data_IF_388003974447
#
_entry.id   IF_388003974447
#
_cell.length_a   1.000
_cell.length_b   1.000
_cell.length_c   1.000
_cell.angle_alpha   90.00
_cell.angle_beta   90.00
_cell.angle_gamma   90.00
#
_symmetry.space_group_name_H-M   'P 1'
#
loop_
_entity.id
_entity.type
_entity.pdbx_description
1 polymer ?
#
# COMPACT_ATOMS: atom_id res chain seq x y z
N UNK A 1 15.32 11.87 -14.10
CA UNK A 1 13.99 12.19 -14.29
C UNK A 1 12.77 12.12 -13.06
N UNK A 2 11.56 12.58 -13.06
CA UNK A 2 11.13 13.15 -12.18
C UNK A 2 10.02 11.15 -11.79
N UNK A 3 9.68 10.97 -10.52
CA UNK A 3 9.26 9.55 -10.35
C UNK A 3 8.02 9.94 -9.67
N UNK A 4 6.99 9.08 -9.19
CA UNK A 4 6.06 9.25 -8.02
C UNK A 4 6.53 7.89 -7.26
N UNK A 5 6.41 7.62 -6.32
CA UNK A 5 6.88 6.30 -5.39
C UNK A 5 5.29 5.79 -5.29
N UNK A 6 5.14 4.90 -6.62
CA UNK A 6 4.18 3.68 -6.24
C UNK A 6 3.39 2.94 -5.32
N UNK A 7 4.85 2.19 -4.76
CA UNK A 7 4.62 1.04 -3.97
C UNK A 7 5.55 1.08 -2.91
N UNK A 8 6.06 0.89 -1.49
CA UNK A 8 7.11 0.73 -0.57
C UNK A 8 6.50 -0.91 -0.93
N UNK A 9 7.50 -1.81 -0.22
CA UNK A 9 7.48 -3.02 -0.34
C UNK A 9 8.55 -3.42 0.84
N UNK A 10 9.33 -3.13 0.64
CA UNK A 10 10.55 -3.03 2.14
C UNK A 10 10.78 -1.64 2.12
N UNK A 11 11.60 -1.45 3.60
CA UNK A 11 12.17 0.23 3.77
C UNK A 11 13.53 0.33 2.02
N UNK A 12 13.88 -0.59 1.63
CA UNK A 12 14.84 -0.64 0.96
C UNK A 12 14.31 -0.72 -0.36
N UNK A 13 13.24 -1.11 -0.77
CA UNK A 13 12.38 -1.91 -1.91
C UNK A 13 11.05 -1.06 -2.32
N UNK A 14 11.35 -0.25 -3.10
CA UNK A 14 9.98 0.27 -4.17
C UNK A 14 9.95 0.19 -5.17
N UNK A 15 8.58 0.30 -5.47
CA UNK A 15 8.00 0.87 -7.01
C UNK A 15 7.91 2.07 -7.44
N UNK A 16 8.37 2.40 -8.36
CA UNK A 16 8.16 3.80 -8.62
C UNK A 16 7.18 4.19 -10.30
N UNK A 17 6.54 4.93 -10.44
CA UNK A 17 5.68 5.01 -11.48
C UNK A 17 6.67 6.35 -12.37
N UNK A 18 7.08 6.31 -13.01
CA UNK A 18 7.00 7.08 -14.29
C UNK A 18 6.39 7.53 -15.42
N UNK A 19 6.59 8.57 -16.39
CA UNK A 19 6.01 9.17 -17.84
C UNK A 19 5.06 8.20 -17.59
N UNK A 20 4.05 8.59 -18.61
CA UNK A 20 3.23 7.96 -19.26
C UNK A 20 4.26 7.64 -20.51
N UNK A 21 4.16 6.20 -21.12
CA UNK A 21 4.60 5.76 -22.80
C UNK A 21 3.35 5.08 -23.35
N UNK A 22 2.90 5.91 -24.49
CA UNK A 22 1.80 5.55 -25.26
C UNK A 22 1.27 5.74 -24.57
N UNK A 23 0.32 6.72 -23.59
CA UNK A 23 -0.91 6.81 -23.06
C UNK A 23 -0.72 5.39 -21.46
N UNK A 24 0.04 4.88 -21.33
CA UNK A 24 0.33 3.52 -19.98
C UNK A 24 1.03 4.11 -18.89
N UNK A 25 1.10 4.38 -17.91
CA UNK A 25 1.63 4.50 -16.77
C UNK A 25 2.81 3.27 -16.77
N UNK A 26 4.41 3.52 -16.63
CA UNK A 26 5.55 2.87 -16.70
C UNK A 26 6.01 2.43 -14.99
N UNK A 27 6.68 1.52 -14.91
CA UNK A 27 6.79 0.96 -13.51
C UNK A 27 8.58 0.82 -13.49
N UNK A 28 8.96 1.23 -12.59
CA UNK A 28 10.18 0.49 -12.37
C UNK A 28 10.26 0.21 -10.77
N UNK A 29 10.64 -1.26 -10.42
CA UNK A 29 11.17 -1.82 -9.15
C UNK A 29 12.10 -1.07 -9.23
N UNK A 30 12.81 -0.56 -7.87
CA UNK A 30 14.09 -0.39 -7.63
C UNK A 30 14.38 -1.03 -6.11
N UNK A 31 15.67 -0.84 -6.06
CA UNK A 31 16.23 -1.27 -4.60
C UNK A 31 17.24 0.12 -4.04
N UNK A 32 17.25 0.52 -3.01
CA UNK A 32 18.12 1.68 -2.53
C UNK A 32 19.71 0.79 -2.70
N UNK A 33 20.40 1.65 -2.84
CA UNK A 33 21.96 1.28 -3.25
C UNK A 33 22.89 1.35 -1.85
N UNK A 34 23.72 0.63 -2.05
CA UNK A 34 24.72 0.41 -0.81
C UNK A 34 24.20 -0.02 0.48
N UNK A 35 22.93 0.25 0.83
CA UNK A 35 22.35 -0.85 2.31
C UNK A 35 21.50 -1.60 2.10
N UNK A 36 21.75 -2.18 3.46
CA UNK A 36 20.38 -3.25 3.87
C UNK A 36 19.37 -3.45 4.94
N UNK A 37 18.28 -2.95 4.59
CA UNK A 37 17.35 -2.96 5.46
C UNK A 37 16.79 -4.03 6.14
N UNK A 38 16.29 -4.09 7.37
CA UNK A 38 15.22 -5.19 7.98
C UNK A 38 14.23 -5.69 6.93
N UNK A 39 13.98 -6.86 6.76
CA UNK A 39 12.94 -7.52 5.86
C UNK A 39 11.96 -7.41 6.77
N UNK A 40 10.75 -6.78 6.13
CA UNK A 40 9.15 -6.85 6.72
C UNK A 40 8.68 -8.79 6.45
N UNK A 41 7.76 -9.27 7.41
CA UNK A 41 7.35 -10.27 7.32
C UNK A 41 6.21 -10.11 5.85
N UNK A 42 6.38 -10.95 5.43
CA UNK A 42 5.35 -11.68 4.12
C UNK A 42 4.72 -13.07 4.56
N UNK A 43 3.61 -12.32 3.62
CA UNK A 43 2.29 -13.88 3.11
C UNK A 43 3.37 -14.69 2.20
N UNK A 44 3.15 -15.96 2.69
CA UNK A 44 4.00 -16.98 1.94
C UNK A 44 2.64 -17.22 0.72
N UNK A 45 2.94 -18.42 -0.20
CA UNK A 45 1.53 -18.92 -0.77
C UNK A 45 1.25 -20.14 0.35
N UNK A 46 1.85 -20.55 1.10
CA UNK A 46 0.56 -21.55 2.11
C UNK A 46 -0.24 -20.47 2.83
N UNK A 47 -0.12 -19.29 2.87
CA UNK A 47 -1.24 -18.00 3.91
C UNK A 47 -0.70 -17.82 5.12
N UNK A 48 0.75 -18.27 5.33
CA UNK A 48 1.45 -18.28 6.18
C UNK A 48 2.74 -16.72 6.34
N UNK A 49 2.63 -16.21 7.30
CA UNK A 49 4.05 -15.43 7.27
C UNK A 49 5.19 -15.57 7.63
N UNK A 50 6.32 -15.30 6.93
CA UNK A 50 7.97 -15.51 6.79
C UNK A 50 8.14 -14.55 8.57
N UNK A 51 9.38 -15.00 9.54
CA UNK A 51 9.42 -13.99 9.93
C UNK A 51 9.99 -12.61 9.77
N UNK A 52 9.82 -11.87 10.65
CA UNK A 52 9.99 -10.30 10.68
C UNK A 52 11.68 -10.04 10.91
N UNK A 53 11.84 -9.46 10.53
CA UNK A 53 13.03 -8.88 11.05
C UNK A 53 13.48 -7.96 12.26
N UNK A 54 14.05 -7.50 13.05
CA UNK A 54 14.05 -6.29 14.10
C UNK A 54 13.74 -5.15 12.98
N UNK A 55 13.33 -3.83 13.51
CA UNK A 55 12.79 -2.98 13.27
C UNK A 55 12.81 -2.81 11.91
N UNK A 56 12.05 -4.23 11.15
CA UNK A 56 11.70 -4.06 9.86
C UNK A 56 10.15 -3.31 9.62
N UNK A 57 9.66 -2.64 10.48
CA UNK A 57 8.51 -2.28 10.52
C UNK A 57 8.63 -0.60 10.47
N UNK A 58 9.46 -0.64 11.46
CA UNK A 58 9.83 0.90 11.74
C UNK A 58 10.55 1.45 10.44
N UNK A 59 11.55 0.91 10.11
CA UNK A 59 12.25 1.23 8.59
C UNK A 59 11.47 1.47 7.39
N UNK A 60 10.42 0.62 6.75
CA UNK A 60 9.41 0.71 6.33
C UNK A 60 8.28 1.77 6.30
N UNK A 61 7.90 2.01 7.63
CA UNK A 61 6.75 3.00 7.84
C UNK A 61 7.76 4.51 8.05
N UNK A 62 8.74 4.69 8.44
CA UNK A 62 9.37 5.57 7.77
C UNK A 62 9.62 6.02 6.59
N UNK A 63 9.87 5.04 5.40
CA UNK A 63 9.83 5.54 4.16
C UNK A 63 8.90 5.34 3.06
N UNK A 64 7.81 4.72 4.10
CA UNK A 64 6.41 4.85 3.67
C UNK A 64 5.46 6.03 3.91
N UNK A 65 5.71 6.57 5.28
CA UNK A 65 5.02 7.66 5.75
C UNK A 65 5.90 8.96 4.78
N UNK A 66 6.80 8.96 4.52
CA UNK A 66 7.75 10.01 4.05
C UNK A 66 7.62 10.24 2.35
N UNK A 67 7.25 8.67 1.91
CA UNK A 67 7.44 8.69 0.02
C UNK A 67 6.27 8.38 -0.68
N UNK A 68 5.22 7.84 0.21
CA UNK A 68 4.37 7.48 -0.82
C UNK A 68 3.66 8.29 -1.68
N UNK A 69 3.28 7.90 -2.69
CA UNK A 69 2.58 9.08 -3.63
C UNK A 69 3.48 10.25 -4.14
N UNK A 70 4.37 10.85 -3.34
CA UNK A 70 5.24 11.76 -3.50
C UNK A 70 5.61 11.73 -5.09
N UNK A 71 6.24 12.91 -5.52
CA UNK A 71 7.05 12.96 -6.51
C UNK A 71 8.72 13.31 -5.72
N UNK A 72 9.74 12.35 -6.65
CA UNK A 72 11.10 11.67 -6.35
C UNK A 72 11.94 12.08 -7.66
N UNK A 73 13.06 12.05 -7.16
CA UNK A 73 14.12 11.99 -8.42
C UNK A 73 14.81 10.37 -8.00
N UNK A 74 15.29 9.69 -8.36
CA UNK A 74 15.70 8.70 -8.50
C UNK A 74 17.28 9.09 -9.33
N UNK A 75 18.22 8.53 -8.33
CA UNK A 75 19.75 8.64 -9.18
C UNK A 75 19.74 6.84 -9.55
N UNK A 76 19.99 6.31 -10.36
CA UNK A 76 20.45 5.38 -10.89
C UNK A 76 21.97 4.83 -10.79
N UNK A 77 22.21 4.00 -9.85
CA UNK A 77 24.32 4.02 -9.67
C UNK A 77 23.92 2.96 -9.80
N UNK A 78 23.79 1.74 -10.25
CA UNK A 78 23.51 0.08 -10.52
C UNK A 78 22.58 -0.42 -11.18
N UNK A 79 22.48 -1.77 -12.25
CA UNK A 79 21.92 -2.78 -12.24
C UNK A 79 21.97 -3.74 -11.59
N UNK A 80 20.80 -4.34 -11.30
CA UNK A 80 21.24 -5.94 -10.24
C UNK A 80 20.49 -6.88 -10.91
N UNK A 81 21.71 -7.68 -11.51
CA UNK A 81 20.89 -8.66 -12.72
C UNK A 81 20.00 -10.01 -12.03
N UNK A 82 20.60 -10.27 -10.70
CA UNK A 82 20.15 -11.59 -9.94
C UNK A 82 18.47 -11.05 -10.24
N UNK A 83 17.92 -9.54 -9.59
CA UNK A 83 17.06 -9.06 -8.95
C UNK A 83 16.17 -8.51 -9.82
N UNK A 84 16.71 -8.46 -11.06
CA UNK A 84 15.66 -7.61 -11.99
C UNK A 84 15.74 -5.95 -11.75
N UNK A 85 16.55 -5.36 -11.21
CA UNK A 85 15.96 -4.33 -10.49
C UNK A 85 17.00 -3.24 -10.47
N UNK A 86 17.11 -2.32 -10.98
CA UNK A 86 17.72 -0.90 -10.75
C UNK A 86 17.97 -0.94 -8.84
N UNK A 87 19.58 -0.62 -8.98
CA UNK A 87 19.95 0.19 -7.60
C UNK A 87 19.88 1.64 -7.62
N UNK A 88 19.96 2.44 -6.82
CA UNK A 88 19.50 3.63 -6.70
C UNK A 88 19.55 4.53 -5.58
N UNK A 89 19.34 6.19 -5.66
CA UNK A 89 19.21 6.58 -4.61
C UNK A 89 17.92 7.56 -4.93
N UNK A 90 16.79 7.89 -3.64
CA UNK A 90 15.62 8.66 -3.71
C UNK A 90 16.01 9.29 -3.24
N UNK A 91 15.66 10.96 -3.70
CA UNK A 91 15.32 12.12 -3.19
C UNK A 91 14.04 12.45 -3.33
N UNK A 92 13.83 13.18 -2.24
CA UNK A 92 12.39 13.35 -1.54
C UNK A 92 12.65 15.23 -2.10
N UNK A 93 11.42 15.65 -1.38
CA UNK A 93 11.44 17.22 -1.73
C UNK A 93 12.07 17.56 -0.19
N UNK A 94 12.94 18.67 -0.55
CA UNK A 94 13.65 19.47 0.69
C UNK A 94 15.69 18.43 0.67
N UNK A 95 15.76 17.83 -0.45
CA UNK A 95 16.96 16.91 -0.15
C UNK A 95 17.18 16.05 0.66
N UNK A 96 15.65 15.56 0.93
CA UNK A 96 15.61 14.90 1.73
C UNK A 96 15.65 12.99 1.20
N UNK A 97 17.13 12.06 1.56
CA UNK A 97 17.38 11.39 1.05
C UNK A 97 16.97 10.36 1.54
N UNK A 98 16.50 9.10 0.61
CA UNK A 98 15.67 8.39 1.59
C UNK A 98 17.08 7.03 2.31
N UNK A 99 18.00 6.61 1.45
CA UNK A 99 19.46 6.11 2.06
C UNK A 99 19.77 6.91 3.13
N UNK A 100 20.02 7.96 3.12
CA UNK A 100 20.38 8.49 4.11
C UNK A 100 19.39 8.26 5.42
N UNK A 101 18.25 8.59 5.48
CA UNK A 101 17.36 8.88 6.40
C UNK A 101 17.06 7.66 7.12
N UNK A 102 17.37 6.07 6.24
CA UNK A 102 17.36 5.14 6.99
C UNK A 102 18.90 4.74 7.67
N UNK A 103 20.14 5.31 7.44
CA UNK A 103 21.55 5.47 7.96
C UNK A 103 21.44 6.17 9.18
N UNK A 104 20.85 7.32 9.24
CA UNK A 104 20.71 8.12 10.12
C UNK A 104 19.72 7.63 11.85
N UNK A 105 18.82 6.87 11.14
CA UNK A 105 17.71 6.11 12.17
C UNK A 105 18.41 4.89 12.71
N UNK A 106 19.45 4.31 12.28
CA UNK A 106 19.95 3.01 12.39
C UNK A 106 19.23 1.83 11.95
N UNK A 107 17.92 2.35 10.89
CA UNK A 107 17.43 1.30 10.05
C UNK A 107 17.99 1.01 8.57
N UNK A 108 19.09 0.71 8.33
CA UNK A 108 19.87 0.37 7.50
C UNK A 108 20.77 -0.34 8.13
N UNK A 109 21.39 -1.20 7.44
CA UNK A 109 23.53 -1.41 7.55
C UNK A 109 23.73 -1.09 6.26
N UNK A 110 24.82 -0.28 6.26
CA UNK A 110 26.19 -0.04 5.45
C UNK A 110 27.08 -1.02 5.42
N UNK A 111 27.57 -1.64 4.03
CA UNK A 111 28.75 -2.83 4.74
C UNK A 111 30.39 -2.17 5.14
N UNK A 112 30.85 -2.76 5.90
CA UNK A 112 32.03 -2.36 6.68
C UNK A 112 33.23 -2.28 5.43
N UNK A 113 33.03 -2.85 4.28
CA UNK A 113 33.91 -2.51 3.87
C UNK A 113 33.22 -1.87 2.47
N UNK A 114 33.81 -0.67 1.46
CA UNK A 114 33.01 0.10 0.69
C UNK A 114 32.71 -0.81 -0.45
N UNK A 115 31.61 -0.67 -0.95
CA UNK A 115 30.96 -1.40 -1.74
C UNK A 115 31.94 -1.28 -2.96
N UNK A 116 32.07 -1.81 -4.48
CA UNK A 116 32.40 -1.28 -5.88
C UNK A 116 31.27 -0.56 -6.02
N UNK A 117 31.68 0.54 -6.95
CA UNK A 117 30.97 1.62 -7.71
C UNK A 117 30.23 2.95 -6.50
N UNK A 118 30.58 3.04 -5.41
CA UNK A 118 30.19 3.96 -4.63
C UNK A 118 31.09 4.75 -4.69
N UNK A 119 30.87 5.99 -4.89
CA UNK A 119 32.36 7.71 -4.93
C UNK A 119 32.79 7.54 -3.26
N UNK A 120 33.91 7.64 -3.44
CA UNK A 120 34.88 7.83 -1.57
C UNK A 120 34.28 8.89 -0.66
N UNK A 121 33.54 9.78 -1.33
CA UNK A 121 32.61 10.81 -0.76
C UNK A 121 31.70 10.35 0.16
N UNK A 122 30.61 9.67 -0.91
CA UNK A 122 29.43 9.46 -0.65
C UNK A 122 30.06 8.12 0.39
N UNK A 123 30.63 6.97 0.68
CA UNK A 123 30.46 6.25 1.24
C UNK A 123 31.15 7.01 3.02
N UNK A 124 31.93 7.67 2.58
CA UNK A 124 32.36 8.28 4.07
C UNK A 124 31.41 9.29 4.46
N UNK A 125 30.39 9.78 3.96
CA UNK A 125 29.13 10.35 4.41
C UNK A 125 28.48 9.35 4.71
N UNK A 126 27.88 8.33 4.27
CA UNK A 126 26.92 7.43 5.04
C UNK A 126 27.75 6.35 5.94
N UNK A 127 28.90 6.18 5.63
CA UNK A 127 29.82 5.72 7.16
C UNK A 127 29.76 6.47 8.21
N UNK A 128 29.43 7.98 8.32
CA UNK A 128 29.68 8.60 9.12
C UNK A 128 28.26 9.17 9.85
N UNK A 129 27.12 8.72 9.03
CA UNK A 129 25.87 8.21 9.35
C UNK A 129 25.38 7.38 10.26
N UNK A 130 26.00 5.81 9.60
CA UNK A 130 25.98 5.05 10.58
C UNK A 130 26.50 5.04 11.65
N UNK A 131 28.14 5.60 11.99
CA UNK A 131 28.75 5.34 12.36
C UNK A 131 28.15 6.37 13.69
N UNK A 132 27.58 7.44 13.57
CA UNK A 132 26.33 8.09 14.89
C UNK A 132 25.17 7.62 14.99
N UNK A 133 24.92 6.37 14.09
CA UNK A 133 23.68 5.96 14.54
C UNK A 133 24.26 4.92 15.54
N UNK A 134 25.04 4.40 15.81
CA UNK A 134 25.64 2.85 16.50
C UNK A 134 25.74 3.27 17.55
N UNK A 135 26.65 4.74 17.41
CA UNK A 135 27.40 5.33 18.83
C UNK A 135 26.12 5.85 19.48
N UNK A 136 25.01 6.42 19.35
CA UNK A 136 23.39 6.74 19.57
C UNK A 136 22.87 5.39 19.60
N UNK A 137 23.19 4.14 19.50
CA UNK A 137 22.51 2.90 20.02
C UNK A 137 20.68 2.76 19.33
N UNK A 138 20.66 3.49 18.20
CA UNK A 138 19.45 3.48 17.49
C UNK A 138 18.97 2.55 16.77
N UNK A 139 17.81 1.96 16.41
CA UNK A 139 17.37 1.36 15.84
C UNK A 139 17.70 -0.13 15.39
N UNK A 140 18.40 -0.69 14.34
CA UNK A 140 18.62 -1.92 15.19
C UNK A 140 20.45 -2.50 15.67
N UNK A 141 21.14 -0.73 16.16
CA UNK A 141 22.18 -1.07 17.04
C UNK A 141 21.89 -0.60 18.60
N UNK A 142 20.42 -0.81 18.90
CA UNK A 142 19.90 -0.13 19.73
C UNK A 142 20.21 -1.75 21.07
N UNK A 143 20.26 -2.92 20.79
CA UNK A 143 20.22 -4.07 21.52
C UNK A 143 18.80 -4.55 22.14
N UNK A 144 17.87 -3.49 21.57
CA UNK A 144 16.61 -3.89 22.10
C UNK A 144 15.49 -4.57 20.79
N UNK A 145 16.58 -5.11 19.85
CA UNK A 145 15.77 -5.89 18.34
C UNK A 145 14.61 -6.36 19.17
N UNK A 146 14.30 -7.69 19.86
CA UNK A 146 13.44 -8.55 20.38
C UNK A 146 12.10 -7.67 20.51
N UNK A 147 12.29 -6.46 20.89
CA UNK A 147 10.86 -5.49 20.98
C UNK A 147 10.09 -4.95 19.92
N UNK A 148 11.20 -5.10 19.25
CA UNK A 148 10.84 -4.87 17.56
C UNK A 148 10.62 -5.57 16.62
N UNK A 149 10.30 -6.52 16.83
CA UNK A 149 9.23 -7.90 16.19
C UNK A 149 8.02 -7.43 16.36
N UNK A 150 7.72 -7.50 14.96
CA UNK A 150 6.37 -8.00 15.26
C UNK A 150 5.60 -9.55 14.81
N UNK A 151 4.69 -10.00 15.45
CA UNK A 151 4.65 -11.35 15.07
C UNK A 151 3.19 -11.51 14.38
N UNK A 152 3.37 -11.12 12.77
CA UNK A 152 2.43 -11.72 12.25
C UNK A 152 1.39 -12.83 12.08
N UNK A 153 0.02 -12.40 12.44
CA UNK A 153 -1.03 -13.60 12.43
C UNK A 153 -1.86 -13.72 11.21
N UNK A 154 -2.03 -15.10 10.94
CA UNK A 154 -3.30 -15.40 9.94
C UNK A 154 -4.48 -15.61 10.72
N UNK A 155 -5.80 -14.95 11.12
CA UNK A 155 -6.63 -15.38 11.93
C UNK A 155 -7.64 -16.74 11.19
N UNK A 156 -8.32 -17.41 11.38
CA UNK A 156 -9.68 -18.65 11.38
C UNK A 156 -10.52 -17.16 10.75
N UNK A 157 -11.39 -17.98 9.78
CA UNK A 157 -12.57 -16.89 8.82
C UNK A 157 -13.60 -16.37 10.40
N UNK A 158 -13.79 -17.38 11.29
CA UNK A 158 -14.59 -17.64 12.26
C UNK A 158 -14.04 -16.61 13.53
N UNK A 159 -12.25 -16.10 13.55
CA UNK A 159 -12.07 -15.53 14.45
C UNK A 159 -11.47 -14.45 13.97
N UNK A 160 -11.19 -13.63 12.70
CA UNK A 160 -12.00 -12.78 12.29
C UNK A 160 -13.10 -12.25 12.22
N UNK A 161 -13.88 -13.34 12.28
CA UNK A 161 -15.74 -12.71 12.15
C UNK A 161 -15.89 -12.06 13.63
N UNK A 162 -15.62 -12.57 14.47
CA UNK A 162 -15.62 -12.02 15.82
C UNK A 162 -15.09 -11.23 16.43
N UNK A 163 -13.50 -10.75 15.75
CA UNK A 163 -13.07 -9.37 15.71
C UNK A 163 -13.62 -8.41 15.50
N UNK A 164 -13.87 -9.01 14.27
CA UNK A 164 -14.97 -7.64 13.20
C UNK A 164 -16.40 -7.13 13.78
N UNK A 165 -16.90 -7.95 14.54
CA UNK A 165 -18.31 -7.50 15.18
C UNK A 165 -17.96 -6.49 16.51
N UNK A 166 -16.55 -6.64 16.79
CA UNK A 166 -16.30 -5.64 18.26
C UNK A 166 -16.01 -4.62 17.49
N UNK A 167 -15.59 -4.44 16.39
CA UNK A 167 -15.41 -3.20 16.05
C UNK A 167 -16.51 -2.57 14.77
N UNK A 168 -18.00 -3.18 14.30
CA UNK A 168 -18.53 -2.63 13.63
C UNK A 168 -19.25 -1.49 14.21
N UNK A 169 -19.29 -0.97 13.26
CA UNK A 169 -20.22 0.47 12.84
C UNK A 169 -19.17 1.84 13.15
N UNK A 170 -17.38 1.41 13.24
CA UNK A 170 -16.24 1.94 13.88
C UNK A 170 -15.58 2.44 12.79
N UNK A 171 -14.97 4.00 13.11
CA UNK A 171 -14.62 4.49 11.93
C UNK A 171 -12.87 4.35 12.39
N UNK A 172 -12.54 3.58 11.67
CA UNK A 172 -11.07 3.43 12.22
C UNK A 172 -9.47 4.04 11.49
N UNK A 173 -8.58 4.32 11.36
CA UNK A 173 -7.29 4.62 10.51
C UNK A 173 -6.78 3.36 10.18
N UNK A 174 -6.98 2.73 9.03
CA UNK A 174 -6.58 1.83 8.50
C UNK A 174 -5.85 1.66 7.06
N UNK A 175 -4.33 0.50 7.40
CA UNK A 175 -3.66 1.03 6.13
C UNK A 175 -4.53 0.23 5.20
N UNK A 176 -4.00 0.37 3.76
CA UNK A 176 -4.09 -0.55 2.73
C UNK A 176 -2.26 -1.11 2.21
N UNK A 177 -2.89 -2.57 2.00
CA UNK A 177 -1.74 -3.07 2.31
C UNK A 177 -1.16 -3.49 0.23
N UNK A 178 -2.34 -3.91 0.18
CA UNK A 178 -2.59 -4.02 -1.15
C UNK A 178 -4.38 -3.88 -1.72
N UNK A 179 -4.01 -3.72 -3.16
CA UNK A 179 -4.89 -3.54 -4.04
C UNK A 179 -4.96 -4.73 -4.58
N UNK A 180 -6.19 -5.92 -4.57
CA UNK A 180 -6.54 -7.07 -4.89
C UNK A 180 -7.19 -7.04 -6.35
N UNK A 181 -8.19 -6.16 -6.27
CA UNK A 181 -9.16 -6.12 -7.61
C UNK A 181 -9.97 -4.73 -7.40
N UNK A 182 -10.84 -4.29 -7.84
CA UNK A 182 -11.14 -2.83 -7.45
C UNK A 182 -12.17 -2.94 -6.47
N UNK A 183 -12.21 -4.06 -5.53
CA UNK A 183 -13.64 -4.34 -4.62
C UNK A 183 -13.28 -5.06 -3.56
N UNK A 184 -11.82 -5.69 -3.95
CA UNK A 184 -11.05 -6.25 -2.54
C UNK A 184 -9.74 -5.91 -2.37
N UNK A 185 -9.38 -5.78 -0.95
CA UNK A 185 -8.21 -4.93 -0.54
C UNK A 185 -8.09 -5.97 0.56
N UNK A 186 -6.56 -5.68 0.53
CA UNK A 186 -5.46 -6.52 1.98
C UNK A 186 -5.39 -5.35 2.90
N UNK A 187 -5.97 -5.17 4.00
CA UNK A 187 -5.95 -4.14 5.18
C UNK A 187 -5.10 -4.76 6.43
N UNK A 188 -4.67 -3.92 6.74
CA UNK A 188 -4.14 -3.90 8.26
C UNK A 188 -4.62 -2.81 9.10
N UNK A 189 -4.83 -2.78 10.58
CA UNK A 189 -5.17 -1.75 11.33
C UNK A 189 -4.97 -2.28 12.93
N UNK A 190 -4.95 -1.40 13.56
CA UNK A 190 -3.91 -1.44 15.26
C UNK A 190 -5.12 -2.25 16.21
N UNK A 191 -5.96 -2.24 15.85
CA UNK A 191 -7.13 -2.91 16.91
C UNK A 191 -7.14 -4.05 16.54
N UNK A 192 -6.55 -4.90 15.55
CA UNK A 192 -6.39 -5.87 15.21
C UNK A 192 -4.94 -6.78 15.33
N UNK A 193 -4.34 -5.71 15.70
CA UNK A 193 -3.05 -6.50 16.13
C UNK A 193 -1.75 -6.86 14.76
N UNK A 194 -1.25 -7.95 15.15
CA UNK A 194 -0.34 -7.73 14.10
C UNK A 194 -0.77 -9.17 12.93
N UNK A 195 -1.57 -8.22 12.17
CA UNK A 195 -2.38 -8.83 11.37
C UNK A 195 -3.00 -8.62 9.74
N UNK A 196 -2.94 -9.18 8.72
CA UNK A 196 -3.46 -8.66 7.75
C UNK A 196 -4.92 -9.58 7.25
N UNK A 197 -5.68 -8.58 6.64
CA UNK A 197 -6.78 -9.53 6.20
C UNK A 197 -7.77 -8.98 4.94
N UNK A 198 -8.32 -9.75 4.02
CA UNK A 198 -9.02 -9.55 3.20
C UNK A 198 -10.35 -8.71 3.57
N UNK A 199 -10.34 -7.24 2.97
CA UNK A 199 -11.92 -6.72 2.90
C UNK A 199 -12.33 -6.24 1.86
N UNK A 200 -13.93 -6.45 1.75
CA UNK A 200 -14.42 -5.59 0.54
C UNK A 200 -15.16 -4.77 0.83
N UNK A 201 -15.02 -3.86 -0.41
CA UNK A 201 -15.96 -2.87 -0.51
C UNK A 201 -17.42 -2.78 -0.41
N UNK A 202 -18.41 -2.34 0.63
CA UNK A 202 -19.50 -2.74 0.72
C UNK A 202 -20.19 -1.89 -0.37
N UNK A 203 -21.22 -2.97 -0.83
CA UNK A 203 -22.51 -2.19 -1.68
C UNK A 203 -21.82 -2.29 -3.03
N UNK A 204 -20.93 -2.66 -3.62
CA UNK A 204 -19.94 -2.19 -5.31
C UNK A 204 -19.62 -3.74 -5.37
N UNK A 205 -19.54 -4.02 -6.60
CA UNK A 205 -19.04 -5.17 -7.18
C UNK A 205 -18.68 -4.79 -9.02
N UNK A 206 -17.92 -5.83 -9.28
CA UNK A 206 -16.89 -6.14 -10.62
C UNK A 206 -17.67 -7.14 -11.30
N UNK A 207 -18.43 -8.00 -10.77
CA UNK A 207 -18.82 -9.26 -11.11
C UNK A 207 -19.50 -8.85 -12.50
N UNK A 208 -20.70 -8.48 -12.79
CA UNK A 208 -21.07 -8.00 -14.01
C UNK A 208 -20.63 -6.92 -14.74
N UNK A 209 -19.32 -7.08 -15.08
CA UNK A 209 -18.09 -5.86 -15.56
C UNK A 209 -17.58 -7.24 -16.30
N UNK A 210 -17.88 -7.36 -17.53
CA UNK A 210 -17.14 -8.28 -18.51
C UNK A 210 -15.96 -7.67 -19.37
N UNK A 211 -15.57 -6.13 -18.98
CA UNK A 211 -14.39 -5.76 -19.30
C UNK A 211 -13.25 -5.15 -18.60
N UNK A 212 -12.66 -6.43 -18.95
CA UNK A 212 -11.21 -6.66 -17.69
C UNK A 212 -9.93 -5.40 -18.30
N UNK A 213 -10.50 -4.47 -19.23
CA UNK A 213 -10.09 -3.23 -19.36
C UNK A 213 -10.02 -2.75 -18.57
N UNK A 214 -11.37 -2.16 -18.21
CA UNK A 214 -12.49 -1.36 -17.16
C UNK A 214 -11.71 -1.96 -16.34
N UNK A 215 -11.73 -3.24 -15.32
CA UNK A 215 -11.65 -3.23 -14.60
C UNK A 215 -9.27 -3.59 -14.01
N UNK A 216 -9.18 -3.27 -15.02
CA UNK A 216 -7.68 -2.86 -14.73
C UNK A 216 -7.29 -1.38 -14.59
N UNK A 217 -8.14 -0.37 -15.31
CA UNK A 217 -7.91 1.03 -14.96
C UNK A 217 -9.11 1.12 -13.95
N UNK A 218 -9.94 0.72 -13.38
CA UNK A 218 -10.49 0.74 -11.94
C UNK A 218 -9.22 0.37 -10.67
N UNK A 219 -9.05 -1.12 -11.00
CA UNK A 219 -7.68 -1.52 -9.98
C UNK A 219 -6.18 -0.30 -10.12
N UNK A 220 -5.72 -0.05 -11.41
CA UNK A 220 -4.88 1.12 -11.36
C UNK A 220 -5.43 2.31 -10.34
N UNK A 221 -6.40 3.22 -10.46
CA UNK A 221 -6.86 4.05 -10.50
C UNK A 221 -6.86 4.19 -8.72
N UNK A 222 -7.45 3.12 -8.03
CA UNK A 222 -7.29 2.52 -6.83
C UNK A 222 -6.10 2.46 -6.13
N UNK A 223 -5.64 1.33 -7.04
CA UNK A 223 -4.19 1.96 -6.57
C UNK A 223 -3.21 2.96 -5.86
N UNK A 224 -3.10 3.80 -7.21
CA UNK A 224 -2.89 5.04 -6.88
C UNK A 224 -3.13 5.66 -5.85
N UNK A 225 -4.28 5.83 -5.35
CA UNK A 225 -4.86 6.24 -4.12
C UNK A 225 -4.93 5.99 -3.11
N UNK A 226 -5.01 4.81 -2.88
CA UNK A 226 -4.85 3.92 -1.39
C UNK A 226 -3.77 3.26 -1.43
N UNK A 227 -3.52 2.37 -2.27
CA UNK A 227 -2.08 1.45 -1.75
C UNK A 227 -0.89 1.94 -0.89
N UNK A 228 -0.41 1.04 0.23
CA UNK A 228 0.27 1.78 1.22
C UNK A 228 0.21 3.00 1.91
N UNK A 229 -1.16 3.41 1.93
CA UNK A 229 -1.84 4.97 2.72
C UNK A 229 -2.77 4.43 3.60
N UNK A 230 -2.20 5.09 4.64
CA UNK A 230 -3.49 5.41 5.54
C UNK A 230 -4.66 6.32 5.72
N UNK A 231 -5.92 5.48 5.29
CA UNK A 231 -7.28 5.41 4.91
C UNK A 231 -8.36 5.60 6.36
N UNK A 232 -9.04 6.95 6.32
CA UNK A 232 -10.26 6.64 7.21
C UNK A 232 -11.02 5.35 6.86
N UNK A 233 -11.35 3.97 7.30
CA UNK A 233 -12.20 3.38 7.06
C UNK A 233 -13.36 2.83 8.07
N UNK A 234 -14.86 3.00 7.55
CA UNK A 234 -15.88 2.66 8.43
C UNK A 234 -15.69 0.97 8.11
N UNK A 235 -16.08 0.58 8.95
CA UNK A 235 -16.20 -0.99 9.38
C UNK A 235 -17.57 -1.35 9.35
N UNK A 236 -18.08 -1.89 8.31
CA UNK A 236 -19.37 -2.20 8.18
C UNK A 236 -20.20 -3.33 8.55
N UNK A 237 -19.13 -4.86 8.89
CA UNK A 237 -19.59 -5.40 9.60
C UNK A 237 -19.25 -7.02 8.68
N UNK A 238 -19.69 -7.46 8.43
CA UNK A 238 -19.84 -9.21 7.88
C UNK A 238 -21.19 -9.53 6.68
N UNK A 239 -20.79 -9.83 5.54
CA UNK A 239 -22.01 -10.59 4.94
C UNK A 239 -21.93 -12.43 5.41
N UNK A 240 -23.27 -12.59 4.38
CA UNK A 240 -23.56 -13.46 5.10
C UNK A 240 -22.62 -14.78 4.81
N UNK A 241 -21.32 -14.86 4.05
CA UNK A 241 -20.33 -15.63 4.29
C UNK A 241 -19.13 -15.27 4.92
N UNK A 242 -19.05 -14.46 6.28
CA UNK A 242 -18.46 -13.89 7.17
C UNK A 242 -17.42 -13.27 6.40
N UNK A 243 -17.18 -12.48 4.89
CA UNK A 243 -16.17 -11.40 4.67
C UNK A 243 -16.50 -10.30 4.93
N UNK A 244 -15.54 -9.63 5.13
CA UNK A 244 -15.02 -8.42 5.69
C UNK A 244 -15.78 -7.60 4.84
N UNK A 245 -16.84 -6.62 5.20
CA UNK A 245 -17.48 -5.29 4.73
C UNK A 245 -16.87 -4.23 5.01
N UNK A 246 -16.58 -3.38 4.58
CA UNK A 246 -15.99 -1.96 5.01
C UNK A 246 -16.27 -0.90 4.03
N UNK A 247 -16.24 0.37 4.21
CA UNK A 247 -16.48 2.11 3.47
C UNK A 247 -15.44 2.91 3.61
N UNK A 248 -14.52 2.87 2.38
CA UNK A 248 -13.10 3.80 2.46
C UNK A 248 -13.87 5.48 2.53
N UNK A 249 -13.45 6.09 3.72
CA UNK A 249 -14.16 7.60 4.20
C UNK A 249 -13.51 8.58 3.64
N UNK A 250 -13.74 9.75 2.79
CA UNK A 250 -13.37 10.45 2.76
C UNK A 250 -13.53 12.25 3.37
N UNK A 251 -13.56 13.02 3.86
CA UNK A 251 -14.32 14.18 3.71
C UNK A 251 -15.47 14.77 2.79
N UNK A 252 -14.78 14.32 1.38
CA UNK A 252 -15.88 14.44 -0.10
C UNK A 252 -17.01 13.49 -0.36
N UNK A 253 -16.89 12.21 0.82
CA UNK A 253 -18.17 11.24 0.93
C UNK A 253 -17.26 9.87 0.60
N UNK A 254 -17.79 8.63 0.37
CA UNK A 254 -17.31 7.42 0.27
C UNK A 254 -16.34 7.33 -0.82
N UNK A 255 -15.38 6.50 -1.12
CA UNK A 255 -14.70 5.92 -2.44
C UNK A 255 -15.61 5.01 -3.40
N UNK A 256 -16.04 4.28 -2.75
CA UNK A 256 -17.04 3.34 -3.54
C UNK A 256 -18.57 4.23 -4.86
N UNK A 257 -18.59 5.71 -3.87
CA UNK A 257 -19.51 6.77 -4.88
C UNK A 257 -18.57 7.08 -6.01
N UNK A 258 -17.17 7.40 -5.76
CA UNK A 258 -16.55 8.04 -6.89
C UNK A 258 -16.01 6.85 -7.91
N UNK A 259 -15.85 5.79 -7.61
CA UNK A 259 -15.73 4.04 -8.19
C UNK A 259 -17.07 4.56 -9.15
N UNK A 260 -18.07 4.29 -8.58
CA UNK A 260 -19.59 4.07 -9.08
C UNK A 260 -19.64 5.58 -10.64
N UNK A 261 -19.82 6.66 -10.02
CA UNK A 261 -19.85 7.41 -10.39
C UNK A 261 -18.98 7.47 -11.75
N UNK A 262 -17.62 7.09 -11.98
CA UNK A 262 -16.48 6.83 -13.31
C UNK A 262 -17.30 5.45 -14.09
N UNK A 263 -18.37 4.86 -13.61
CA UNK A 263 -18.81 3.94 -14.01
C UNK A 263 -18.02 2.29 -14.26
N UNK A 264 -16.88 2.14 -13.06
CA UNK A 264 -16.11 1.25 -13.03
C UNK A 264 -16.61 0.11 -11.83
N UNK A 265 -17.49 0.31 -11.39
CA UNK A 265 -18.13 -0.93 -10.72
C UNK A 265 -19.74 -0.48 -10.39
N UNK A 266 -20.64 -1.60 -10.43
CA UNK A 266 -22.00 -1.32 -10.21
C UNK A 266 -22.34 -1.59 -8.62
N UNK A 267 -23.73 -1.18 -8.25
CA UNK A 267 -24.14 -1.78 -7.18
C UNK A 267 -24.48 -3.11 -6.89
N UNK A 268 -24.12 -3.53 -5.56
CA UNK A 268 -24.02 -4.82 -5.13
C UNK A 268 -25.36 -4.84 -4.68
N UNK A 269 -26.70 -5.20 -4.76
CA UNK A 269 -27.29 -5.00 -3.58
C UNK A 269 -27.45 -6.13 -2.37
N UNK A 270 -26.97 -7.31 -3.09
CA UNK A 270 -26.89 -8.25 -1.50
C UNK A 270 -25.99 -8.46 -0.34
N UNK A 271 -25.29 -6.95 -0.90
CA UNK A 271 -24.61 -6.17 0.60
C UNK A 271 -24.63 -4.67 0.87
N UNK A 272 -25.28 -4.12 -0.23
CA UNK A 272 -26.08 -2.71 -0.03
C UNK A 272 -26.57 -2.37 1.44
N UNK A 273 -27.41 -3.10 1.99
CA UNK A 273 -27.88 -3.08 2.91
C UNK A 273 -27.05 -2.76 4.22
N UNK A 274 -25.83 -3.57 4.27
CA UNK A 274 -24.67 -3.14 5.14
C UNK A 274 -24.35 -1.76 5.33
N UNK A 275 -24.24 -1.06 4.39
CA UNK A 275 -23.77 0.25 3.89
C UNK A 275 -24.85 1.17 4.92
N UNK A 276 -23.84 2.08 5.56
CA UNK A 276 -24.30 3.57 6.32
C UNK A 276 -24.89 4.63 4.93
N UNK A 277 -24.60 4.39 3.77
CA UNK A 277 -24.68 5.45 2.43
C UNK A 277 -25.44 4.81 1.62
N UNK A 278 -26.48 4.16 1.97
CA UNK A 278 -26.97 3.35 0.51
C UNK A 278 -27.68 4.76 -0.19
N UNK A 279 -28.54 5.82 0.03
CA UNK A 279 -28.34 6.45 -1.39
C UNK A 279 -27.52 7.53 -1.97
N UNK A 280 -26.60 7.74 -1.10
CA UNK A 280 -25.42 8.08 -1.87
C UNK A 280 -24.90 7.31 -3.22
N UNK A 281 -24.92 5.82 -3.07
CA UNK A 281 -24.24 4.74 -3.17
C UNK A 281 -25.34 4.70 -4.61
N UNK A 282 -26.53 4.55 -4.34
CA UNK A 282 -27.69 4.63 -5.68
C UNK A 282 -27.95 6.07 -6.75
N UNK A 283 -27.48 6.75 -5.82
CA UNK A 283 -27.40 7.96 -6.51
C UNK A 283 -26.57 7.95 -7.58
N UNK A 284 -25.16 7.37 -6.97
CA UNK A 284 -23.88 7.61 -8.00
C UNK A 284 -23.90 6.37 -9.35
N UNK A 285 -24.84 5.64 -9.01
CA UNK A 285 -24.75 4.74 -10.25
C UNK A 285 -25.80 4.91 -10.90
N UNK A 286 -26.97 5.42 -10.82
CA UNK A 286 -27.89 6.38 -11.33
C UNK A 286 -27.34 7.46 -12.49
N UNK A 287 -26.37 8.26 -11.98
CA UNK A 287 -26.40 9.38 -12.71
C UNK A 287 -24.84 8.78 -13.73
N UNK A 288 -24.23 8.29 -13.08
CA UNK A 288 -22.94 7.15 -14.15
C UNK A 288 -24.08 6.29 -15.44
N UNK A 289 -25.24 5.83 -14.64
CA UNK A 289 -26.26 5.14 -16.32
C UNK A 289 -26.72 6.54 -16.83
N UNK A 290 -26.96 7.46 -16.67
CA UNK A 290 -27.49 8.46 -17.41
C UNK A 290 -26.59 8.99 -18.15
N UNK A 291 -25.13 9.34 -17.96
CA UNK A 291 -23.95 9.81 -18.49
C UNK A 291 -23.47 8.96 -19.06
N UNK A 292 -23.85 7.36 -19.13
CA UNK A 292 -23.41 6.39 -19.75
C UNK A 292 -21.69 5.85 -19.53
N UNK A 293 -21.33 6.38 -18.55
CA UNK A 293 -19.84 6.42 -17.94
C UNK A 293 -19.49 4.96 -17.92
N UNK A 294 -18.17 4.52 -17.79
CA UNK A 294 -18.01 3.23 -17.99
C UNK A 294 -18.33 1.82 -18.31
N UNK A 295 -18.52 0.87 -17.59
CA UNK A 295 -19.63 -0.16 -17.68
C UNK A 295 -21.01 0.14 -18.42
N UNK A 296 -21.35 1.73 -18.50
CA UNK A 296 -22.64 1.61 -18.74
C UNK A 296 -22.75 2.42 -20.05
N UNK A 297 -21.82 2.54 -20.89
CA UNK A 297 -20.85 3.11 -22.51
C UNK A 297 -22.82 2.23 -23.22
N UNK A 298 -22.72 1.38 -22.86
CA UNK A 298 -24.10 0.44 -23.93
C UNK A 298 -25.25 0.41 -23.15
N UNK A 299 -25.75 0.74 -21.66
CA UNK A 299 -26.74 1.01 -21.42
C UNK A 299 -28.27 1.04 -22.16
N UNK A 300 -29.17 0.48 -22.49
CA UNK A 300 -30.16 0.51 -22.28
C UNK A 300 -31.43 0.70 -21.53
N UNK A 301 -32.28 1.87 -21.56
CA UNK A 301 -33.06 1.64 -20.26
C UNK A 301 -34.14 0.93 -20.70
N UNK A 302 -34.62 0.36 -19.47
CA UNK A 302 -35.55 -0.90 -19.53
C UNK A 302 -36.91 -0.15 -19.92
N UNK A 303 -37.76 -0.75 -20.78
CA UNK A 303 -39.08 -0.46 -21.31
C UNK A 303 -39.92 -0.87 -20.24
#
# INVERSE_FOLDING_TARGET
MSYVVYAVENADRMILMGPTVADQPTFKAIALSYIQAPKLARRTATGDFTPEEPYAYEAAELIRSTFIGKQVRFVEDYYIEALQRSAGRIMGANNQEATGMLLKEGLATLPDRMPPRIEKELYEIYSLMSASARAARKGIFSGEGAKHVRHMKSYSPEELAKKIEGIKGQQLLTRVEKVVSPTLLIISVKEMGDTQFPAHLTGITTKDNGDESLNAEAKFFIERLLQNRNVKVHYDGLDGFNNVMISIMSPKGSFQEELLSKGCVKVQNATLPLSTRIDEITSAEAAAKKQRAGCWKHYVEPV
#
